data_IF_968853006538
#
_entry.id   IF_968853006538
#
_cell.length_a   1.000
_cell.length_b   1.000
_cell.length_c   1.000
_cell.angle_alpha   90.00
_cell.angle_beta   90.00
_cell.angle_gamma   90.00
#
_symmetry.space_group_name_H-M   'P 1'
#
loop_
_entity.id
_entity.type
_entity.pdbx_description
1 polymer ?
#
# COMPACT_ATOMS: atom_id res chain seq x y z
N UNK A 1 13.54 -3.74 -10.06
CA UNK A 1 14.66 -4.54 -10.78
C UNK A 1 15.54 -4.25 -11.29
N UNK A 2 15.93 -2.53 -11.16
CA UNK A 2 17.25 -2.48 -11.68
C UNK A 2 18.15 -2.41 -10.40
N UNK A 3 17.54 -2.78 -8.98
CA UNK A 3 18.68 -2.74 -7.97
C UNK A 3 18.47 -3.95 -7.69
N UNK A 4 18.57 -5.22 -8.08
CA UNK A 4 18.25 -6.19 -7.99
C UNK A 4 18.73 -7.24 -9.01
N UNK A 5 18.86 -6.58 -10.39
CA UNK A 5 19.50 -7.29 -11.60
C UNK A 5 21.03 -6.80 -12.05
N UNK A 6 21.70 -6.42 -11.16
CA UNK A 6 22.90 -5.88 -11.30
C UNK A 6 23.88 -7.10 -10.49
N UNK A 7 24.62 -7.66 -11.11
CA UNK A 7 25.33 -8.79 -10.51
C UNK A 7 26.45 -8.46 -10.23
N UNK A 8 27.18 -7.24 -10.06
CA UNK A 8 27.76 -6.21 -9.67
C UNK A 8 27.69 -5.25 -8.31
N UNK A 9 26.87 -5.47 -8.36
CA UNK A 9 26.48 -5.07 -6.78
C UNK A 9 26.87 -5.50 -5.80
N UNK A 10 27.05 -4.64 -4.37
CA UNK A 10 27.61 -5.38 -3.36
C UNK A 10 26.21 -6.17 -2.44
N UNK A 11 26.67 -7.11 -2.06
CA UNK A 11 26.15 -8.43 -1.70
C UNK A 11 25.13 -7.70 -0.45
N UNK A 12 25.17 -6.38 -0.06
CA UNK A 12 24.06 -5.81 0.76
C UNK A 12 23.11 -4.74 0.34
N UNK A 13 22.02 -5.12 0.10
CA UNK A 13 20.85 -4.58 -0.53
C UNK A 13 20.58 -3.40 0.65
N UNK A 14 20.59 -2.33 0.06
CA UNK A 14 19.80 -1.39 0.79
C UNK A 14 18.57 -1.23 1.46
N UNK A 15 18.46 -0.19 2.51
CA UNK A 15 17.10 -0.09 2.78
C UNK A 15 15.83 0.61 1.85
N UNK A 16 14.99 0.35 2.09
CA UNK A 16 14.45 0.92 0.76
C UNK A 16 13.36 1.85 1.32
N UNK A 17 13.21 3.43 0.63
CA UNK A 17 11.88 4.06 0.85
C UNK A 17 11.13 4.16 -0.52
N UNK A 18 9.70 3.69 -0.26
CA UNK A 18 9.14 3.69 -1.37
C UNK A 18 7.82 4.63 -1.44
N UNK A 19 7.69 5.73 -2.17
CA UNK A 19 6.92 7.46 -1.80
C UNK A 19 6.16 7.27 -3.05
N UNK A 20 5.48 7.96 -3.21
CA UNK A 20 3.89 7.84 -4.12
C UNK A 20 2.23 8.06 -3.79
N UNK A 21 1.88 9.13 -4.49
CA UNK A 21 0.38 9.06 -4.26
C UNK A 21 -0.62 7.31 -3.61
N UNK A 22 -1.68 7.88 -3.35
CA UNK A 22 -2.21 6.67 -2.85
C UNK A 22 -3.09 5.75 -4.00
N UNK A 23 -2.91 4.43 -3.33
CA UNK A 23 -3.56 3.42 -4.58
C UNK A 23 -2.39 3.13 -6.05
N UNK A 24 -1.08 3.50 -6.14
CA UNK A 24 -0.65 3.29 -7.06
C UNK A 24 0.61 2.21 -7.13
N UNK A 25 0.22 0.99 -6.05
CA UNK A 25 0.60 -0.13 -5.82
C UNK A 25 1.88 0.05 -5.31
N UNK A 26 2.07 0.71 -4.34
CA UNK A 26 3.42 0.76 -3.36
C UNK A 26 3.28 -0.57 -2.17
N UNK A 27 2.53 -1.13 -1.87
CA UNK A 27 2.03 -2.01 -1.31
C UNK A 27 2.45 -3.74 -1.66
N UNK A 28 1.81 -3.41 -3.48
CA UNK A 28 1.96 -4.55 -4.70
C UNK A 28 3.22 -4.88 -4.90
N UNK A 29 4.30 -3.41 -4.80
CA UNK A 29 5.80 -3.54 -4.69
C UNK A 29 6.30 -3.79 -4.10
N UNK A 30 6.32 -3.76 -2.75
CA UNK A 30 7.24 -4.24 -1.15
C UNK A 30 7.01 -5.69 -1.04
N UNK A 31 5.84 -6.32 -1.41
CA UNK A 31 5.62 -7.62 -1.07
C UNK A 31 6.42 -8.30 -2.44
N UNK A 32 6.31 -8.31 -3.56
CA UNK A 32 6.92 -8.42 -4.99
C UNK A 32 8.35 -8.67 -4.64
N UNK A 33 9.19 -7.58 -4.21
CA UNK A 33 10.80 -7.28 -3.35
C UNK A 33 10.65 -8.50 -2.57
N UNK A 34 9.42 -8.35 -1.05
CA UNK A 34 9.72 -9.24 -0.20
C UNK A 34 9.79 -10.86 -0.71
N UNK A 35 9.00 -11.45 -1.40
CA UNK A 35 8.97 -12.70 -2.46
C UNK A 35 10.39 -12.69 -2.77
N UNK A 36 10.51 -11.93 -3.68
CA UNK A 36 12.04 -12.10 -4.69
C UNK A 36 13.11 -12.23 -3.68
N UNK A 37 13.04 -11.48 -2.36
CA UNK A 37 14.47 -11.36 -1.90
C UNK A 37 14.55 -12.56 -0.95
N UNK A 38 13.41 -12.91 0.40
CA UNK A 38 13.55 -13.73 0.91
C UNK A 38 12.91 -15.43 0.45
N UNK A 39 12.24 -15.57 -0.86
CA UNK A 39 12.13 -16.46 -1.44
C UNK A 39 10.48 -17.49 -0.79
N UNK A 40 10.17 -18.21 -0.41
CA UNK A 40 9.12 -18.93 -0.11
C UNK A 40 9.20 -18.69 1.62
N UNK A 41 9.80 -18.40 1.92
CA UNK A 41 9.52 -18.10 3.61
C UNK A 41 9.61 -16.81 3.95
N UNK A 42 8.81 -15.70 2.88
CA UNK A 42 8.91 -14.08 2.84
C UNK A 42 8.20 -13.67 3.57
N UNK A 43 6.88 -14.45 4.14
CA UNK A 43 5.45 -14.19 5.00
C UNK A 43 6.01 -14.26 6.48
N UNK A 44 6.70 -15.35 7.01
CA UNK A 44 7.28 -15.46 7.80
C UNK A 44 7.93 -14.81 8.53
N UNK A 45 9.08 -14.13 7.83
CA UNK A 45 10.33 -13.46 7.84
C UNK A 45 9.96 -11.89 7.53
N UNK A 46 9.01 -11.39 7.57
CA UNK A 46 8.44 -10.21 7.01
C UNK A 46 7.98 -9.73 8.02
N UNK A 47 8.14 -8.49 8.82
CA UNK A 47 7.07 -8.17 10.12
C UNK A 47 6.87 -6.57 9.35
N UNK A 48 5.75 -6.20 9.72
CA UNK A 48 4.83 -5.17 9.16
C UNK A 48 4.22 -4.36 10.32
N UNK A 49 4.46 -2.80 10.21
CA UNK A 49 4.33 -2.53 11.33
C UNK A 49 3.02 -1.37 10.19
N UNK A 50 1.96 -0.62 10.72
CA UNK A 50 0.97 0.37 10.15
C UNK A 50 1.46 1.70 10.59
N UNK A 51 2.23 2.46 10.74
CA UNK A 51 2.31 3.94 11.57
C UNK A 51 1.12 4.41 12.08
N UNK A 52 0.06 4.62 11.47
CA UNK A 52 -1.50 5.06 11.40
C UNK A 52 -1.79 5.16 12.67
N UNK A 53 -1.76 3.23 13.02
CA UNK A 53 -2.35 2.79 13.90
C UNK A 53 -1.65 3.02 15.31
N UNK A 54 -0.13 3.17 15.44
CA UNK A 54 0.81 3.60 16.26
C UNK A 54 0.18 4.90 17.13
N UNK A 55 0.11 6.23 15.83
CA UNK A 55 -0.52 7.55 16.88
C UNK A 55 -1.55 7.12 17.28
N UNK A 56 -2.53 6.28 17.47
CA UNK A 56 -4.01 6.08 18.33
C UNK A 56 -3.55 5.24 19.20
N UNK A 57 -2.69 4.63 19.88
CA UNK A 57 -2.67 3.97 20.91
C UNK A 57 -1.71 4.17 21.90
N UNK A 58 -2.16 4.26 23.14
CA UNK A 58 -1.39 4.52 24.20
C UNK A 58 -0.19 3.65 24.52
N UNK A 59 0.77 4.36 24.72
CA UNK A 59 2.34 3.19 24.76
C UNK A 59 3.10 3.58 23.74
N UNK A 60 1.96 4.50 22.75
CA UNK A 60 2.96 4.20 21.15
C UNK A 60 4.29 3.75 20.95
N UNK A 61 5.16 4.56 21.49
CA UNK A 61 6.70 4.68 21.06
C UNK A 61 6.96 3.46 22.40
N UNK A 62 6.42 2.46 22.92
CA UNK A 62 7.03 1.34 23.84
C UNK A 62 6.66 0.01 22.89
N UNK A 63 5.26 0.07 22.27
CA UNK A 63 5.11 -0.45 21.28
C UNK A 63 6.00 -0.68 19.80
N UNK A 64 6.60 0.89 19.42
CA UNK A 64 7.21 0.66 18.22
C UNK A 64 8.46 0.16 18.70
N UNK A 65 9.35 0.24 19.66
CA UNK A 65 10.47 -0.54 20.34
C UNK A 65 10.28 -1.48 20.62
N UNK A 66 9.37 -2.17 20.87
CA UNK A 66 8.49 -3.75 20.60
C UNK A 66 8.67 -4.63 19.53
N UNK A 67 8.20 -3.55 18.75
CA UNK A 67 8.10 -3.94 17.12
C UNK A 67 9.55 -4.21 16.65
N UNK A 68 10.37 -3.47 17.13
CA UNK A 68 12.07 -3.19 16.36
C UNK A 68 12.95 -3.82 16.94
N UNK A 69 12.50 -4.76 18.09
CA UNK A 69 13.46 -5.81 18.73
C UNK A 69 13.59 -7.29 17.87
N UNK A 70 14.84 -7.45 18.00
CA UNK A 70 15.42 -8.69 17.07
C UNK A 70 14.60 -9.71 17.30
N UNK A 71 14.30 -9.69 18.85
CA UNK A 71 13.15 -10.87 19.12
C UNK A 71 11.75 -10.99 18.74
N UNK A 72 11.34 -10.27 18.07
CA UNK A 72 9.59 -9.54 17.63
C UNK A 72 9.11 -10.63 17.57
N UNK A 73 7.47 -10.57 18.07
CA UNK A 73 6.68 -11.97 18.20
C UNK A 73 6.39 -12.15 16.86
N UNK A 74 6.04 -13.49 16.89
CA UNK A 74 5.44 -13.90 15.36
C UNK A 74 4.41 -13.25 14.76
N UNK A 75 3.40 -12.88 16.17
CA UNK A 75 2.37 -11.88 15.79
C UNK A 75 2.46 -10.97 14.61
N UNK A 76 4.10 -10.31 14.87
CA UNK A 76 4.35 -9.26 14.15
C UNK A 76 4.68 -9.33 12.24
N UNK A 77 4.53 -10.83 12.14
CA UNK A 77 5.26 -11.42 10.98
C UNK A 77 3.60 -11.33 10.46
N UNK A 78 3.87 -11.20 9.11
CA UNK A 78 2.98 -11.62 7.91
C UNK A 78 1.91 -12.49 7.59
N UNK A 79 2.75 -13.66 8.07
CA UNK A 79 2.06 -15.04 8.11
C UNK A 79 1.16 -15.18 9.78
N UNK A 80 1.73 -14.49 10.54
CA UNK A 80 0.73 -14.19 11.91
C UNK A 80 -0.36 -12.96 11.77
N UNK A 81 -0.45 -12.55 10.65
CA UNK A 81 -1.50 -11.45 10.47
C UNK A 81 -2.65 -11.98 10.19
N UNK A 82 -3.75 -12.32 10.68
CA UNK A 82 -4.97 -12.59 10.28
C UNK A 82 -6.20 -11.37 10.12
N UNK A 83 -7.03 -11.41 9.43
CA UNK A 83 -8.44 -10.66 9.46
C UNK A 83 -8.98 -11.16 10.04
N UNK A 84 -9.86 -10.40 10.95
CA UNK A 84 -11.08 -10.92 11.61
C UNK A 84 -11.64 -11.55 10.85
N UNK A 85 -12.20 -10.87 9.87
CA UNK A 85 -13.12 -11.80 8.44
C UNK A 85 -12.48 -12.53 8.17
N UNK A 86 -10.86 -13.11 8.17
CA UNK A 86 -9.89 -14.02 7.20
C UNK A 86 -10.74 -15.42 8.51
N UNK A 87 -10.65 -15.02 9.85
CA UNK A 87 -10.29 -15.83 10.65
C UNK A 87 -11.32 -16.18 10.53
N UNK A 88 -12.73 -15.60 10.54
CA UNK A 88 -14.19 -16.10 10.69
C UNK A 88 -13.92 -17.21 9.79
N UNK A 89 -13.77 -16.75 8.39
CA UNK A 89 -14.10 -17.76 7.44
C UNK A 89 -13.02 -18.67 7.39
N UNK A 90 -12.19 -18.93 8.05
CA UNK A 90 -10.61 -19.83 7.83
C UNK A 90 -10.27 -19.68 6.95
N UNK A 91 -10.17 -18.88 6.26
CA UNK A 91 -9.31 -18.26 4.88
C UNK A 91 -8.24 -17.06 5.52
N UNK A 92 -7.06 -17.57 4.80
CA UNK A 92 -6.02 -16.87 5.05
C UNK A 92 -6.13 -15.24 4.01
N UNK A 93 -5.38 -14.05 4.42
CA UNK A 93 -5.84 -12.68 3.93
C UNK A 93 -4.76 -13.18 2.97
N UNK A 94 -3.76 -14.24 2.82
CA UNK A 94 -3.31 -14.49 1.56
C UNK A 94 -2.79 -15.46 0.79
N UNK A 95 -4.27 -16.21 0.40
CA UNK A 95 -4.73 -17.85 0.15
C UNK A 95 -3.55 -18.20 -0.94
N UNK A 96 -3.39 -17.39 -1.43
CA UNK A 96 -2.45 -17.69 -2.54
C UNK A 96 -1.40 -17.26 -2.75
N UNK A 97 -0.40 -17.70 -1.38
CA UNK A 97 1.47 -17.14 -0.91
C UNK A 97 2.06 -17.78 -2.51
N UNK A 98 1.71 -18.54 -3.04
CA UNK A 98 2.54 -19.24 -4.00
C UNK A 98 2.32 -18.72 -5.63
N UNK A 99 1.18 -17.99 -5.68
CA UNK A 99 0.72 -17.43 -7.19
C UNK A 99 1.12 -15.61 -7.00
N UNK A 100 2.53 -15.96 -8.22
CA UNK A 100 3.35 -15.00 -8.63
C UNK A 100 1.84 -13.32 -9.32
N UNK A 101 1.73 -12.42 -8.79
CA UNK A 101 1.29 -11.31 -9.37
C UNK A 101 1.10 -11.79 -10.93
N UNK A 102 0.05 -11.58 -11.67
CA UNK A 102 0.22 -11.47 -13.16
C UNK A 102 1.32 -10.94 -13.85
N UNK A 103 1.73 -11.51 -14.22
CA UNK A 103 3.30 -10.64 -14.83
C UNK A 103 4.50 -10.42 -14.39
N UNK A 104 4.54 -11.51 -13.54
CA UNK A 104 5.66 -11.23 -12.32
C UNK A 104 6.01 -12.75 -12.94
N UNK A 105 7.02 -13.28 -13.34
CA UNK A 105 8.32 -14.59 -13.59
C UNK A 105 8.91 -14.17 -12.55
N UNK A 106 8.66 -15.01 -10.98
CA UNK A 106 9.53 -15.00 -9.69
C UNK A 106 10.77 -15.58 -10.17
N UNK A 107 12.05 -15.63 -10.87
CA UNK A 107 12.96 -16.45 -10.42
C UNK A 107 13.56 -16.07 -8.92
N UNK A 108 13.32 -17.13 -8.39
CA UNK A 108 13.73 -17.23 -6.88
C UNK A 108 15.46 -17.50 -6.84
N UNK A 109 15.82 -16.64 -6.41
CA UNK A 109 16.94 -16.73 -5.94
C UNK A 109 17.93 -17.75 -5.07
N UNK A 110 18.40 -18.66 -5.94
CA UNK A 110 18.47 -19.98 -4.52
C UNK A 110 19.87 -19.23 -3.39
N UNK A 111 19.38 -18.70 -2.53
CA UNK A 111 20.12 -19.54 -0.97
C UNK A 111 21.71 -18.31 -0.42
N UNK A 112 21.59 -17.46 -1.03
CA UNK A 112 23.05 -16.33 -1.45
C UNK A 112 22.66 -15.02 -0.64
N UNK A 113 21.71 -14.59 -0.94
CA UNK A 113 21.38 -12.95 0.16
C UNK A 113 21.32 -13.20 1.75
N UNK A 114 21.99 -12.32 2.26
CA UNK A 114 22.91 -12.16 3.68
C UNK A 114 21.24 -11.94 4.00
N UNK A 115 20.39 -11.32 3.41
CA UNK A 115 19.10 -10.85 4.19
C UNK A 115 18.14 -11.79 4.45
N UNK A 116 17.85 -12.03 5.63
CA UNK A 116 17.08 -12.80 5.94
C UNK A 116 15.66 -12.36 6.84
N UNK A 117 15.41 -11.09 7.15
CA UNK A 117 14.65 -10.42 7.97
C UNK A 117 14.04 -8.92 7.06
N UNK A 118 12.69 -8.94 6.53
CA UNK A 118 12.27 -7.82 6.25
C UNK A 118 11.32 -6.72 7.20
N UNK A 119 11.77 -5.42 7.95
CA UNK A 119 11.01 -4.38 8.44
C UNK A 119 10.51 -3.80 7.42
N UNK A 120 8.84 -4.03 7.75
CA UNK A 120 8.24 -2.93 6.91
C UNK A 120 7.13 -2.24 7.36
N UNK A 121 7.89 -0.87 7.30
CA UNK A 121 6.64 0.63 7.90
C UNK A 121 5.56 1.12 7.13
N UNK A 122 4.46 1.01 6.95
CA UNK A 122 3.56 1.42 5.77
C UNK A 122 3.00 2.42 6.90
N UNK A 123 2.57 3.23 6.16
CA UNK A 123 2.57 5.45 6.32
C UNK A 123 3.56 5.90 7.13
N UNK A 124 4.95 5.44 7.10
CA UNK A 124 5.74 5.92 7.46
C UNK A 124 6.15 7.74 8.02
N UNK A 125 5.22 8.58 7.10
CA UNK A 125 4.66 9.59 7.41
C UNK A 125 4.20 9.95 8.51
N UNK A 126 3.31 9.41 8.89
CA UNK A 126 2.67 9.00 10.50
C UNK A 126 3.55 9.17 11.62
N UNK A 127 4.53 8.59 11.21
CA UNK A 127 5.67 8.32 13.03
C UNK A 127 5.81 10.05 13.77
N UNK A 128 5.78 10.49 13.15
CA UNK A 128 6.37 11.89 13.65
C UNK A 128 7.81 11.70 14.12
N UNK A 129 8.56 12.89 14.87
CA UNK A 129 9.77 12.87 14.25
C UNK A 129 10.31 12.07 15.41
N UNK A 130 10.32 12.14 16.78
CA UNK A 130 10.31 11.46 17.63
C UNK A 130 10.83 9.59 17.43
N UNK A 131 9.89 9.15 16.67
CA UNK A 131 10.10 7.55 16.44
C UNK A 131 11.10 7.55 14.41
N UNK A 132 10.52 8.68 14.33
CA UNK A 132 11.94 8.59 12.99
C UNK A 132 13.41 8.97 12.91
N UNK A 133 13.64 9.39 14.26
CA UNK A 133 14.98 9.81 15.11
C UNK A 133 15.68 8.50 15.99
N UNK A 134 14.64 8.15 16.05
CA UNK A 134 14.55 6.56 17.03
C UNK A 134 14.79 5.35 15.89
N UNK A 135 14.28 5.26 14.76
CA UNK A 135 14.04 4.37 13.75
C UNK A 135 16.02 4.39 12.85
N UNK A 136 16.01 5.79 12.82
CA UNK A 136 17.68 6.07 12.17
C UNK A 136 18.73 5.50 12.97
N UNK A 137 18.49 5.33 14.35
CA UNK A 137 19.66 4.77 15.52
C UNK A 137 19.07 3.40 15.32
N UNK A 138 18.28 2.74 14.86
CA UNK A 138 18.05 1.64 14.31
C UNK A 138 18.96 0.90 13.32
N UNK A 139 18.58 1.82 12.28
CA UNK A 139 18.89 1.63 10.95
C UNK A 139 19.91 1.64 10.86
N UNK A 140 21.03 2.22 11.74
CA UNK A 140 22.72 2.54 11.88
C UNK A 140 22.85 1.10 12.84
N UNK A 141 22.28 0.07 13.44
CA UNK A 141 23.20 -0.55 14.02
C UNK A 141 22.67 -2.05 14.06
N UNK A 142 21.21 -1.95 13.03
CA UNK A 142 21.33 -2.85 12.06
C UNK A 142 22.18 -3.92 11.55
N UNK A 143 22.54 -5.31 11.75
CA UNK A 143 23.28 -5.98 10.62
C UNK A 143 22.73 -6.50 9.60
N UNK A 144 23.61 -7.16 8.73
CA UNK A 144 23.15 -7.02 7.30
C UNK A 144 21.88 -8.25 6.93
N UNK A 145 21.63 -8.80 8.03
CA UNK A 145 20.78 -9.76 8.12
C UNK A 145 18.80 -8.68 8.08
N UNK A 146 18.95 -7.81 8.26
CA UNK A 146 17.72 -7.15 8.36
C UNK A 146 17.66 -6.02 7.55
N UNK A 147 16.74 -5.60 7.02
CA UNK A 147 16.20 -4.44 5.74
C UNK A 147 15.26 -3.63 6.33
N UNK A 148 15.33 -2.59 6.40
CA UNK A 148 13.80 -1.64 6.35
C UNK A 148 13.26 -1.37 5.23
N UNK A 149 11.68 -1.51 5.17
CA UNK A 149 11.14 -0.62 3.83
C UNK A 149 10.13 -0.25 4.35
N UNK A 150 10.40 1.59 4.11
CA UNK A 150 9.58 2.78 4.37
C UNK A 150 8.71 2.63 3.37
N UNK A 151 7.50 2.85 3.55
CA UNK A 151 6.51 3.31 2.84
C UNK A 151 5.89 4.92 3.02
N UNK A 152 5.71 5.39 2.16
CA UNK A 152 5.39 7.32 2.65
C UNK A 152 4.36 7.83 1.59
N UNK A 153 3.43 8.37 1.30
CA UNK A 153 2.66 9.30 0.59
C UNK A 153 3.99 10.63 -0.07
N UNK A 154 4.50 11.51 1.12
CA UNK A 154 5.15 12.35 0.98
C UNK A 154 6.40 11.96 1.31
N UNK A 155 7.84 12.52 0.58
CA UNK A 155 9.43 11.86 0.96
C UNK A 155 9.44 13.52 2.22
N UNK A 156 8.01 14.29 2.35
CA UNK A 156 8.82 15.57 2.90
C UNK A 156 8.40 15.42 4.03
N UNK A 157 7.64 14.19 4.58
CA UNK A 157 7.21 13.77 6.00
C UNK A 157 8.35 13.09 6.25
N UNK A 158 9.24 12.82 5.80
CA UNK A 158 10.22 11.68 6.16
C UNK A 158 11.71 12.53 6.51
N UNK A 159 11.88 12.07 7.65
CA UNK A 159 13.37 13.36 7.84
C UNK A 159 14.35 12.63 6.89
N UNK A 160 15.20 14.05 7.24
CA UNK A 160 16.49 13.37 6.25
C UNK A 160 17.48 12.77 6.14
N UNK A 161 17.64 12.27 7.31
CA UNK A 161 18.64 11.12 8.39
C UNK A 161 18.34 9.88 7.42
N UNK A 162 16.96 9.64 7.92
CA UNK A 162 16.15 8.48 6.88
C UNK A 162 16.61 8.18 5.58
N UNK A 163 16.54 9.69 4.92
CA UNK A 163 16.24 9.40 3.42
C UNK A 163 17.52 9.06 2.85
N UNK A 164 18.61 9.36 3.75
CA UNK A 164 19.90 9.66 3.04
C UNK A 164 20.68 8.47 3.53
N UNK A 165 19.86 7.40 4.06
CA UNK A 165 20.32 5.89 4.32
C UNK A 165 19.01 5.15 3.64
N UNK A 166 18.34 5.91 2.87
CA UNK A 166 17.36 4.54 2.14
C UNK A 166 17.66 5.04 0.79
N UNK A 167 17.63 4.01 -0.69
CA UNK A 167 17.48 3.92 -1.63
C UNK A 167 15.51 4.55 -2.11
N UNK A 168 15.63 5.52 -2.58
CA UNK A 168 14.30 6.12 -2.45
C UNK A 168 13.97 5.53 -4.14
N UNK A 169 12.30 5.05 -3.82
CA UNK A 169 12.04 4.33 -5.04
C UNK A 169 10.77 5.54 -5.08
N UNK A 170 10.18 6.44 -5.99
CA UNK A 170 8.92 7.08 -6.26
C UNK A 170 8.12 6.24 -7.30
N UNK A 171 7.14 6.24 -7.23
CA UNK A 171 5.81 5.48 -7.84
C UNK A 171 4.47 6.40 -8.17
N UNK A 172 5.03 6.79 -9.19
CA UNK A 172 4.18 8.31 -9.94
C UNK A 172 2.57 7.76 -9.85
N UNK A 173 1.82 8.46 -9.77
CA UNK A 173 0.59 8.43 -10.33
C UNK A 173 0.10 7.81 -11.95
N UNK A 174 -0.66 6.42 -11.81
CA UNK A 174 -0.74 5.58 -13.27
C UNK A 174 -1.12 6.68 -13.86
N UNK A 175 -0.66 6.55 -15.38
CA UNK A 175 -1.35 7.51 -16.28
C UNK A 175 -2.69 6.23 -16.87
N UNK A 176 -3.67 7.22 -17.59
CA UNK A 176 -4.81 6.83 -17.80
C UNK A 176 -5.10 5.82 -19.10
N UNK A 177 -3.63 5.52 -19.68
CA UNK A 177 -3.94 3.98 -21.04
C UNK A 177 -3.55 3.25 -20.22
N UNK A 178 -2.20 3.08 -19.28
CA UNK A 178 -1.93 1.92 -18.25
C UNK A 178 -3.03 1.19 -17.08
N UNK A 179 -4.04 2.29 -17.07
CA UNK A 179 -5.38 2.35 -16.04
C UNK A 179 -6.19 1.34 -17.19
N UNK A 180 -6.58 2.04 -18.16
CA UNK A 180 -7.62 1.33 -19.20
C UNK A 180 -7.22 -0.16 -19.49
N UNK A 181 -5.46 -0.27 -19.78
CA UNK A 181 -5.12 -1.71 -20.14
C UNK A 181 -5.14 -2.79 -19.25
N UNK A 182 -4.90 -2.13 -18.31
CA UNK A 182 -5.09 -2.65 -16.76
C UNK A 182 -6.59 -3.94 -16.15
N UNK A 183 -7.22 -2.64 -16.47
CA UNK A 183 -8.62 -2.96 -16.46
C UNK A 183 -9.53 -4.16 -17.30
N UNK A 184 -9.10 -3.44 -18.17
CA UNK A 184 -9.30 -4.56 -19.96
C UNK A 184 -8.67 -6.04 -19.50
N UNK A 185 -7.53 -6.23 -18.83
CA UNK A 185 -6.80 -7.23 -18.74
C UNK A 185 -7.92 -8.29 -17.42
N UNK A 186 -8.08 -7.23 -16.59
CA UNK A 186 -8.75 -7.96 -15.28
C UNK A 186 -9.88 -8.30 -16.07
N UNK A 187 -10.70 -7.46 -16.64
CA UNK A 187 -12.18 -7.43 -17.24
C UNK A 187 -11.97 -8.93 -17.76
N UNK A 188 -10.89 -8.86 -18.89
CA UNK A 188 -10.91 -10.65 -19.20
C UNK A 188 -10.97 -11.94 -18.44
N UNK A 189 -9.73 -11.56 -17.34
CA UNK A 189 -9.67 -12.50 -16.75
C UNK A 189 -10.79 -12.94 -15.70
N UNK A 190 -11.27 -12.14 -15.67
CA UNK A 190 -12.70 -12.29 -14.49
C UNK A 190 -13.83 -12.69 -15.86
N UNK A 191 -14.00 -12.48 -16.72
CA UNK A 191 -15.20 -12.72 -17.52
C UNK A 191 -16.36 -11.66 -17.35
N UNK A 192 -15.79 -10.30 -16.99
CA UNK A 192 -16.57 -9.47 -17.33
C UNK A 192 -16.65 -8.72 -18.63
N UNK A 193 -17.91 -8.07 -19.20
CA UNK A 193 -17.94 -7.43 -20.18
C UNK A 193 -18.50 -6.02 -20.47
N UNK A 194 -17.10 -5.39 -20.23
CA UNK A 194 -18.10 -3.96 -19.89
C UNK A 194 -18.33 -2.91 -21.50
N UNK A 195 -18.93 -2.27 -20.90
CA UNK A 195 -19.82 -1.95 -22.31
C UNK A 195 -18.60 -0.75 -22.88
N UNK A 196 -18.69 -0.59 -23.85
CA UNK A 196 -18.15 0.42 -24.68
C UNK A 196 -17.83 2.04 -23.72
N UNK A 197 -16.60 1.94 -23.77
CA UNK A 197 -16.53 3.52 -23.14
C UNK A 197 -16.45 3.46 -21.56
N UNK A 198 -16.38 2.36 -20.77
CA UNK A 198 -16.92 2.30 -19.13
C UNK A 198 -15.56 2.59 -18.74
N UNK A 199 -14.51 1.48 -19.17
CA UNK A 199 -13.22 1.80 -18.83
C UNK A 199 -12.70 2.76 -18.89
N UNK A 200 -12.68 3.41 -19.86
CA UNK A 200 -12.08 5.08 -19.94
C UNK A 200 -12.64 5.57 -19.36
N UNK A 201 -13.81 5.85 -18.92
CA UNK A 201 -14.73 6.61 -18.06
C UNK A 201 -14.32 6.25 -16.55
N UNK A 202 -14.01 4.86 -15.85
CA UNK A 202 -13.87 4.83 -14.40
C UNK A 202 -11.94 5.06 -14.75
N UNK A 203 -10.96 5.14 -15.55
CA UNK A 203 -9.96 5.60 -15.64
C UNK A 203 -10.05 7.30 -15.77
N UNK A 204 -10.57 8.04 -16.09
CA UNK A 204 -10.74 9.26 -15.99
C UNK A 204 -11.06 9.48 -14.22
N UNK A 205 -11.63 8.90 -13.83
CA UNK A 205 -12.39 9.46 -12.65
C UNK A 205 -11.71 8.38 -11.08
N UNK A 206 -10.74 7.94 -11.74
CA UNK A 206 -9.68 7.18 -11.23
C UNK A 206 -8.40 8.01 -10.67
N UNK A 207 -8.25 9.16 -11.34
CA UNK A 207 -7.52 10.25 -11.41
C UNK A 207 -5.85 9.65 -10.95
N UNK A 208 -5.73 8.94 -11.97
CA UNK A 208 -4.51 7.99 -11.66
C UNK A 208 -4.24 6.83 -10.33
N UNK A 209 -5.16 6.78 -9.31
CA UNK A 209 -5.54 5.67 -8.25
C UNK A 209 -6.21 4.39 -9.05
N UNK A 210 -4.83 3.99 -9.27
CA UNK A 210 -5.03 2.31 -9.81
C UNK A 210 -6.17 1.23 -8.69
N UNK A 211 -5.29 1.28 -7.09
CA UNK A 211 -6.76 0.82 -6.83
C UNK A 211 -8.22 0.68 -6.87
N UNK A 212 -8.30 2.62 -6.89
CA UNK A 212 -9.84 3.11 -6.86
C UNK A 212 -10.95 2.37 -8.06
N UNK A 213 -9.89 2.71 -9.22
CA UNK A 213 -10.09 2.17 -10.69
C UNK A 213 -10.30 0.39 -10.55
N UNK A 214 -9.53 -0.05 -9.73
CA UNK A 214 -10.11 -1.52 -9.62
C UNK A 214 -11.35 -1.85 -9.15
N UNK A 215 -11.46 -1.30 -7.91
CA UNK A 215 -12.68 -1.67 -7.24
C UNK A 215 -13.48 -0.98 -7.62
N UNK A 216 -13.64 0.53 -8.54
CA UNK A 216 -14.59 0.73 -9.37
C UNK A 216 -15.14 -0.34 -10.44
N UNK A 217 -14.78 -1.20 -11.13
CA UNK A 217 -14.68 -2.24 -12.17
C UNK A 217 -15.54 -3.26 -11.30
N UNK A 218 -14.98 -4.03 -10.26
CA UNK A 218 -15.29 -5.11 -9.52
C UNK A 218 -16.91 -4.35 -8.66
N UNK A 219 -16.39 -3.52 -8.03
CA UNK A 219 -18.27 -2.87 -7.52
C UNK A 219 -19.46 -3.14 -8.65
N UNK A 220 -19.13 -2.52 -10.16
CA UNK A 220 -20.08 -2.40 -11.62
C UNK A 220 -20.23 -3.74 -11.90
N UNK A 221 -19.29 -4.78 -11.87
CA UNK A 221 -19.39 -6.35 -12.03
C UNK A 221 -20.12 -6.73 -11.18
N UNK A 222 -20.06 -7.01 -10.18
CA UNK A 222 -20.49 -7.25 -8.86
C UNK A 222 -22.44 -6.95 -8.83
N UNK A 223 -22.71 -5.64 -9.51
CA UNK A 223 -23.80 -5.32 -9.19
C UNK A 223 -24.22 -5.60 -10.93
N UNK A 224 -24.08 -6.18 -11.71
CA UNK A 224 -24.42 -6.14 -12.91
C UNK A 224 -24.06 -4.97 -13.61
N UNK A 225 -23.82 -3.93 -13.32
CA UNK A 225 -23.95 -2.58 -14.23
C UNK A 225 -22.80 -2.50 -15.10
N UNK A 226 -21.57 -3.60 -15.17
CA UNK A 226 -20.05 -3.17 -16.19
C UNK A 226 -21.07 -3.19 -17.54
N UNK A 227 -22.27 -3.14 -18.12
CA UNK A 227 -22.66 -3.20 -19.29
C UNK A 227 -23.03 -1.86 -19.32
N UNK A 228 -24.07 -1.09 -18.30
CA UNK A 228 -24.50 -0.07 -18.27
C UNK A 228 -23.45 1.32 -18.15
N UNK A 229 -23.04 1.83 -18.99
CA UNK A 229 -21.85 3.27 -19.16
C UNK A 229 -22.55 4.33 -17.98
N UNK A 230 -23.91 4.97 -17.85
CA UNK A 230 -24.83 5.55 -17.36
C UNK A 230 -24.09 5.48 -15.86
N UNK A 231 -24.57 4.19 -15.06
CA UNK A 231 -23.97 4.15 -13.93
C UNK A 231 -22.52 4.39 -13.63
N UNK A 232 -21.69 4.39 -14.33
CA UNK A 232 -20.47 5.26 -13.81
C UNK A 232 -20.79 6.64 -13.32
N UNK A 233 -21.23 7.22 -14.43
CA UNK A 233 -21.94 8.82 -13.80
C UNK A 233 -22.25 8.77 -13.11
N UNK A 234 -23.45 7.86 -12.41
CA UNK A 234 -24.70 7.64 -11.53
C UNK A 234 -23.71 7.97 -10.65
N UNK A 235 -22.65 7.03 -10.20
CA UNK A 235 -22.04 6.60 -9.35
C UNK A 235 -21.31 7.72 -8.68
N UNK A 236 -20.51 8.25 -9.63
CA UNK A 236 -19.52 9.63 -9.40
C UNK A 236 -20.39 10.90 -8.93
N UNK A 237 -21.89 10.61 -9.59
CA UNK A 237 -22.75 11.99 -9.50
C UNK A 237 -23.05 11.78 -8.27
N UNK A 238 -23.36 10.50 -7.42
CA UNK A 238 -24.06 9.90 -5.94
C UNK A 238 -22.85 10.03 -5.51
N UNK A 239 -21.69 10.24 -5.47
CA UNK A 239 -20.92 10.68 -4.16
C UNK A 239 -20.35 11.34 -4.24
N UNK A 240 -20.10 12.40 -5.31
CA UNK A 240 -19.76 14.10 -5.59
C UNK A 240 -20.66 15.06 -4.44
N UNK A 241 -21.91 14.50 -5.03
CA UNK A 241 -23.36 15.19 -4.68
C UNK A 241 -23.64 14.92 -3.34
N UNK A 242 -23.54 13.79 -2.60
CA UNK A 242 -23.46 13.65 -1.56
C UNK A 242 -22.40 14.17 -0.53
N UNK A 243 -21.65 14.30 -0.88
CA UNK A 243 -20.63 15.13 0.21
C UNK A 243 -21.08 16.40 0.24
N UNK A 244 -20.93 17.08 -1.18
CA UNK A 244 -21.27 18.56 -1.55
C UNK A 244 -22.37 19.06 -0.25
N UNK A 245 -24.01 18.12 -0.57
CA UNK A 245 -24.71 18.40 -0.01
C UNK A 245 -24.57 18.29 1.43
N UNK A 246 -24.30 17.63 1.72
CA UNK A 246 -23.86 17.24 3.41
C UNK A 246 -23.01 18.70 3.69
N UNK A 247 -22.15 19.22 3.34
CA UNK A 247 -21.37 20.41 3.69
C UNK A 247 -21.75 21.28 3.44
N UNK A 248 -22.39 21.54 2.62
CA UNK A 248 -24.06 22.83 2.67
C UNK A 248 -24.51 22.75 3.55
N UNK A 249 -25.41 21.60 3.76
CA UNK A 249 -26.41 21.59 5.25
C UNK A 249 -25.35 21.76 5.96
N UNK A 250 -24.54 21.19 6.90
CA UNK A 250 -23.95 21.35 7.83
C UNK A 250 -23.31 23.30 8.09
N UNK A 251 -23.16 23.94 6.78
CA UNK A 251 -22.72 25.28 6.84
C UNK A 251 -24.39 26.24 6.85
N UNK A 252 -24.88 25.98 6.40
CA UNK A 252 -26.12 26.25 6.94
C UNK A 252 -26.76 26.21 7.69
N UNK A 253 -26.40 24.89 8.55
CA UNK A 253 -27.21 24.35 9.96
C UNK A 253 -25.92 25.49 10.80
N UNK A 254 -25.45 26.03 10.84
CA UNK A 254 -24.06 26.64 11.48
C UNK A 254 -22.86 25.93 12.19
N UNK A 255 -22.74 24.94 11.47
CA UNK A 255 -22.37 23.57 12.33
C UNK A 255 -20.85 23.96 11.81
N UNK A 256 -20.20 24.95 12.19
CA UNK A 256 -18.69 25.21 11.47
C UNK A 256 -17.72 23.96 12.05
N UNK A 257 -17.96 23.30 13.19
CA UNK A 257 -17.00 22.44 13.72
C UNK A 257 -17.13 21.32 12.74
N UNK A 258 -17.78 20.72 13.03
CA UNK A 258 -18.38 19.53 12.08
C UNK A 258 -18.09 20.08 10.77
N UNK A 259 -18.34 20.77 9.70
CA UNK A 259 -18.27 21.43 8.94
C UNK A 259 -16.56 21.26 8.35
N UNK A 260 -15.65 21.45 9.49
CA UNK A 260 -14.35 21.71 9.52
C UNK A 260 -13.61 19.97 9.05
N UNK A 261 -14.41 19.11 9.93
CA UNK A 261 -13.99 17.79 10.01
C UNK A 261 -14.02 17.11 9.01
N UNK A 262 -15.51 17.84 8.11
CA UNK A 262 -15.82 16.83 6.81
C UNK A 262 -15.01 17.35 5.73
N UNK A 263 -14.31 18.61 5.61
CA UNK A 263 -13.43 19.70 4.91
C UNK A 263 -12.26 18.28 4.52
N UNK A 264 -11.65 18.21 6.12
CA UNK A 264 -10.47 17.69 6.45
C UNK A 264 -10.44 15.92 6.02
N UNK A 265 -12.15 15.49 5.97
CA UNK A 265 -11.56 13.84 5.72
C UNK A 265 -11.62 13.82 3.92
N UNK A 266 -12.33 15.21 3.62
CA UNK A 266 -12.51 15.24 2.04
C UNK A 266 -10.97 15.38 0.89
N UNK A 267 -10.07 15.93 1.40
CA UNK A 267 -8.45 16.21 1.67
C UNK A 267 -7.82 15.22 1.89
N UNK A 268 -8.31 14.11 2.55
CA UNK A 268 -7.37 12.88 3.24
C UNK A 268 -8.02 12.10 2.64
N UNK A 269 -8.74 11.85 1.60
CA UNK A 269 -9.63 10.87 0.38
C UNK A 269 -8.47 10.64 -0.44
#
# INVERSE_FOLDING_TARGET
RQTLASSSISMDPPHLLITGPAGVGKTASWRLFARQLLGPGWTSTTHILQARDLVRQRGAMSSFEEFLRPSGSEKDTLAGRTSLDAFDRGISLYPDENIAPAGSETEVHDGMMPVSRLIVIEDADYLGHIRQAYLRRMMETVGVASRFVLIARAPSRIIDALRSRSQMIRIPSTDRETITTTLLQIAEKNGCIPAEGVLEDISYISEGNLKKAVFTLEMLDSRGLASDRSAVHKMVQASTLQAGRRLVELAIRGKVVEWKWENQRGRNK
#
